data_IF_233755797073
#
_entry.id   IF_233755797073
#
_cell.length_a   1.000
_cell.length_b   1.000
_cell.length_c   1.000
_cell.angle_alpha   90.00
_cell.angle_beta   90.00
_cell.angle_gamma   90.00
#
_symmetry.space_group_name_H-M   'P 1'
#
loop_
_entity.id
_entity.type
_entity.pdbx_description
1 polymer ?
#
# COMPACT_ATOMS: atom_id res chain seq x y z
N UNK A 1 -47.14 33.89 -6.98
CA UNK A 1 -46.59 33.78 -6.48
C UNK A 1 -46.26 31.81 -5.74
N UNK A 2 -45.10 31.07 -6.45
CA UNK A 2 -45.13 29.93 -6.48
C UNK A 2 -43.76 28.99 -7.35
N UNK A 3 -43.27 29.60 -8.28
CA UNK A 3 -41.94 29.26 -9.22
C UNK A 3 -40.72 29.32 -8.31
N UNK A 4 -40.33 30.05 -7.48
CA UNK A 4 -39.13 29.99 -6.88
C UNK A 4 -39.13 29.42 -5.59
N UNK A 5 -40.14 28.43 -4.83
CA UNK A 5 -39.75 27.62 -3.94
C UNK A 5 -39.37 26.65 -3.90
N UNK A 6 -39.71 26.20 -5.64
CA UNK A 6 -39.04 23.85 -5.29
C UNK A 6 -37.53 23.69 -6.11
N UNK A 7 -36.93 25.47 -6.43
CA UNK A 7 -35.40 25.42 -6.45
C UNK A 7 -34.84 25.14 -5.09
N UNK A 8 -35.29 25.57 -3.73
CA UNK A 8 -34.68 25.48 -2.64
C UNK A 8 -34.38 24.11 -2.17
N UNK A 9 -35.28 23.04 -2.51
CA UNK A 9 -35.59 21.83 -1.83
C UNK A 9 -34.39 21.33 -2.84
N UNK A 10 -33.82 21.16 -4.16
CA UNK A 10 -33.25 20.10 -4.93
C UNK A 10 -31.48 20.85 -4.07
N UNK A 11 -31.17 22.00 -3.89
CA UNK A 11 -29.94 22.10 -2.87
C UNK A 11 -29.50 21.34 -1.97
N UNK A 12 -30.43 21.16 -1.14
CA UNK A 12 -30.15 20.07 -0.04
C UNK A 12 -29.97 18.95 0.44
N UNK A 13 -29.84 18.33 -1.12
CA UNK A 13 -29.24 17.05 -1.09
C UNK A 13 -28.41 16.76 -1.33
N UNK A 14 -27.64 17.73 -1.86
CA UNK A 14 -26.04 17.37 -2.65
C UNK A 14 -24.88 17.96 -1.61
N UNK A 15 -25.03 18.24 -0.83
CA UNK A 15 -24.39 18.50 0.17
C UNK A 15 -23.85 17.43 1.26
N UNK A 16 -24.46 16.32 1.54
CA UNK A 16 -24.15 15.11 2.26
C UNK A 16 -22.92 14.76 1.95
N UNK A 17 -21.36 15.18 2.41
CA UNK A 17 -20.00 14.49 2.05
C UNK A 17 -20.21 13.04 2.57
N UNK A 18 -20.03 12.70 0.99
CA UNK A 18 -20.04 10.77 1.58
C UNK A 18 -18.51 10.78 2.08
N UNK A 19 -18.02 11.72 3.40
CA UNK A 19 -16.20 11.20 3.63
C UNK A 19 -16.56 10.74 5.07
N UNK A 20 -16.37 9.44 4.53
CA UNK A 20 -16.67 8.30 5.33
C UNK A 20 -16.90 6.68 5.31
N UNK A 21 -16.90 6.28 3.61
CA UNK A 21 -16.62 5.24 3.55
C UNK A 21 -15.22 5.30 2.89
N UNK A 22 -14.32 4.62 3.89
CA UNK A 22 -12.51 4.15 3.25
C UNK A 22 -13.38 2.84 3.20
N UNK A 23 -13.10 2.76 1.45
CA UNK A 23 -13.03 1.93 0.43
C UNK A 23 -11.99 1.07 0.96
N UNK A 24 -12.15 -0.35 1.27
CA UNK A 24 -11.03 -0.86 1.37
C UNK A 24 -10.08 -1.35 0.75
N UNK A 25 -8.86 -0.94 1.33
CA UNK A 25 -7.34 -0.44 0.23
C UNK A 25 -7.11 -1.84 -0.21
N UNK A 26 -7.45 -1.94 -1.61
CA UNK A 26 -7.55 -2.67 -2.29
C UNK A 26 -6.04 -2.65 -3.05
N UNK A 27 -5.22 -3.71 -2.41
CA UNK A 27 -3.88 -3.07 -2.92
C UNK A 27 -4.03 -3.82 -4.36
N UNK A 28 -3.17 -3.46 -5.25
CA UNK A 28 -3.13 -3.76 -6.74
C UNK A 28 -2.67 -4.86 -7.04
N UNK A 29 -3.15 -5.59 -7.93
CA UNK A 29 -3.58 -7.23 -8.61
C UNK A 29 -1.87 -7.45 -8.27
N UNK A 30 -1.80 -8.76 -7.90
CA UNK A 30 -0.59 -9.40 -7.40
C UNK A 30 0.15 -8.79 -6.29
N UNK A 31 -0.13 -8.09 -5.40
CA UNK A 31 0.32 -7.73 -4.61
C UNK A 31 -0.65 -8.40 -3.02
N UNK A 32 0.54 -8.41 -2.21
CA UNK A 32 -0.04 -8.97 -0.68
C UNK A 32 -1.00 -7.69 0.01
N UNK A 33 -1.98 -7.82 0.59
CA UNK A 33 -2.58 -7.14 1.31
C UNK A 33 -2.40 -7.20 2.92
N UNK A 34 -1.59 -6.71 3.85
CA UNK A 34 -1.56 -7.12 5.09
C UNK A 34 -1.51 -5.89 5.92
N UNK A 35 -2.20 -5.71 6.89
CA UNK A 35 -2.65 -4.59 7.68
C UNK A 35 -2.53 -3.49 7.49
N UNK A 36 -3.54 -3.04 6.16
CA UNK A 36 -3.76 -2.10 5.43
C UNK A 36 -2.41 -1.50 4.25
N UNK A 37 -1.33 -2.79 4.78
CA UNK A 37 0.07 -2.28 3.58
C UNK A 37 -0.19 -3.53 2.56
N UNK A 38 0.60 -2.91 1.27
CA UNK A 38 0.63 -3.52 0.32
C UNK A 38 1.89 -3.94 0.15
N UNK A 39 2.16 -5.18 0.01
CA UNK A 39 3.56 -5.70 -0.21
C UNK A 39 3.56 -6.62 -1.11
N UNK A 40 4.82 -6.72 -2.16
CA UNK A 40 5.09 -7.56 -3.52
C UNK A 40 6.83 -7.84 -3.38
N UNK A 41 7.15 -8.74 -3.78
CA UNK A 41 8.01 -9.54 -3.78
C UNK A 41 8.73 -9.68 -5.14
N UNK A 42 10.02 -9.10 -5.75
CA UNK A 42 10.75 -9.31 -7.18
C UNK A 42 11.50 -10.06 -6.97
N UNK A 43 11.92 -11.07 -7.94
CA UNK A 43 12.90 -12.14 -7.98
C UNK A 43 14.20 -11.73 -8.48
N UNK A 44 13.81 -10.14 -9.14
CA UNK A 44 15.29 -10.00 -10.04
C UNK A 44 16.07 -9.50 -8.88
N UNK A 45 17.57 -10.13 -8.90
CA UNK A 45 18.86 -9.56 -8.06
C UNK A 45 19.06 -8.02 -8.26
N UNK A 46 19.16 -7.73 -7.23
CA UNK A 46 19.66 -6.15 -7.18
C UNK A 46 20.24 -5.80 -6.25
N UNK A 47 21.36 -4.73 -6.08
CA UNK A 47 21.63 -4.25 -4.94
C UNK A 47 20.84 -3.85 -3.84
N UNK A 48 20.80 -3.52 -2.55
CA UNK A 48 20.31 -2.71 -1.97
C UNK A 48 19.43 -1.46 -2.15
N UNK A 49 20.71 -0.20 -2.42
CA UNK A 49 20.33 0.88 -3.46
C UNK A 49 19.74 0.58 -4.58
N UNK A 50 19.64 -0.20 -5.77
CA UNK A 50 18.72 -0.65 -6.86
C UNK A 50 17.65 -0.59 -6.06
N UNK A 51 17.18 -1.80 -5.39
CA UNK A 51 16.01 -2.31 -5.18
C UNK A 51 15.67 -1.12 -4.40
N UNK A 52 15.88 -0.13 -3.47
CA UNK A 52 15.28 0.58 -3.16
C UNK A 52 14.63 1.99 -3.71
N UNK A 53 15.65 2.33 -5.28
CA UNK A 53 15.11 3.28 -6.10
C UNK A 53 13.86 2.43 -7.02
N UNK A 54 14.03 0.96 -7.50
CA UNK A 54 13.13 -0.30 -7.90
C UNK A 54 11.84 -0.04 -7.71
N UNK A 55 12.11 -0.06 -6.05
CA UNK A 55 10.70 -0.20 -5.29
C UNK A 55 9.96 1.12 -5.44
N UNK A 56 10.79 2.53 -5.18
CA UNK A 56 10.57 4.17 -5.62
C UNK A 56 9.52 3.94 -6.32
N UNK A 57 10.08 3.39 -7.77
CA UNK A 57 9.29 3.48 -9.13
C UNK A 57 8.43 2.80 -9.17
N UNK A 58 7.69 2.12 -8.28
CA UNK A 58 6.74 1.34 -8.86
C UNK A 58 5.23 2.29 -8.33
N UNK A 59 5.13 2.86 -7.54
CA UNK A 59 4.01 3.87 -6.74
C UNK A 59 4.68 4.80 -6.15
N UNK A 60 3.89 5.65 -6.35
CA UNK A 60 3.88 6.90 -4.94
C UNK A 60 3.93 6.18 -3.70
N UNK A 61 4.97 6.35 -3.32
CA UNK A 61 4.99 6.29 -1.75
C UNK A 61 5.37 4.61 -0.99
N UNK A 62 5.86 3.80 -2.20
CA UNK A 62 6.37 2.81 -2.56
C UNK A 62 7.80 2.68 -1.93
N UNK A 63 8.26 1.80 -1.01
CA UNK A 63 9.34 1.86 -0.38
C UNK A 63 9.84 0.25 0.07
N UNK A 64 11.45 0.03 0.19
CA UNK A 64 11.71 -1.53 0.53
C UNK A 64 10.91 -1.78 2.02
N UNK A 65 10.49 -2.82 2.42
CA UNK A 65 9.48 -3.07 3.66
C UNK A 65 10.17 -2.77 4.62
N UNK A 66 9.69 -2.41 5.59
CA UNK A 66 9.89 -1.95 6.44
C UNK A 66 8.89 -2.72 7.74
N UNK A 67 9.38 -2.92 8.51
CA UNK A 67 8.99 -4.37 9.49
C UNK A 67 8.53 -3.72 10.69
N UNK A 68 7.79 -3.90 11.08
CA UNK A 68 7.69 -2.98 12.72
C UNK A 68 6.37 -3.77 13.75
N UNK A 69 6.18 -5.15 12.96
CA UNK A 69 5.50 -6.22 14.12
C UNK A 69 6.25 -7.77 13.82
N UNK A 70 6.18 -8.67 15.03
CA UNK A 70 6.85 -9.92 14.85
C UNK A 70 6.09 -10.56 13.88
N UNK A 71 4.42 -10.33 13.60
CA UNK A 71 3.51 -11.04 13.35
C UNK A 71 3.26 -10.77 11.46
N UNK A 72 3.65 -8.94 11.68
CA UNK A 72 3.95 -9.06 9.91
C UNK A 72 5.30 -9.48 9.65
N UNK A 73 6.41 -9.33 10.54
CA UNK A 73 7.65 -10.98 10.01
C UNK A 73 7.36 -12.01 9.69
N UNK A 74 6.32 -12.55 10.27
CA UNK A 74 5.81 -13.87 10.20
C UNK A 74 5.34 -14.00 8.86
N UNK A 75 4.62 -13.29 8.43
CA UNK A 75 3.35 -13.17 7.62
C UNK A 75 4.42 -12.63 6.03
N UNK A 76 5.01 -11.75 6.28
CA UNK A 76 6.18 -11.47 5.33
C UNK A 76 7.03 -13.06 4.71
N UNK A 77 7.64 -13.43 5.83
CA UNK A 77 8.16 -14.84 5.34
C UNK A 77 7.54 -16.19 5.25
N UNK A 78 6.46 -15.95 5.65
CA UNK A 78 5.24 -17.31 5.05
C UNK A 78 5.29 -16.85 3.34
N UNK A 79 5.04 -15.12 2.93
CA UNK A 79 4.72 -14.64 1.96
C UNK A 79 5.90 -15.72 0.69
N UNK A 80 7.70 -14.55 1.14
CA UNK A 80 8.21 -15.02 0.58
C UNK A 80 8.67 -16.67 0.32
N UNK A 81 8.10 -17.15 1.27
CA UNK A 81 9.06 -18.26 1.15
C UNK A 81 7.94 -19.48 0.02
N UNK A 82 6.43 -18.33 -0.43
CA UNK A 82 5.86 -19.06 -1.87
C UNK A 82 6.72 -18.76 -3.44
N UNK A 83 7.89 -18.22 -3.01
CA UNK A 83 8.47 -17.81 -4.22
C UNK A 83 9.96 -17.87 -4.06
N UNK A 84 10.61 -18.52 -2.99
CA UNK A 84 12.00 -18.65 -2.94
C UNK A 84 12.30 -19.70 -1.24
N UNK A 85 12.96 -20.38 -1.81
CA UNK A 85 13.41 -21.37 -0.32
C UNK A 85 14.57 -21.04 0.32
N UNK A 86 15.31 -20.48 -0.27
CA UNK A 86 16.99 -20.28 0.16
C UNK A 86 17.91 -19.10 -0.03
N UNK A 87 17.03 -18.05 -0.76
CA UNK A 87 17.67 -16.59 -0.33
C UNK A 87 16.91 -15.87 -0.07
N UNK A 88 18.23 -14.64 0.60
CA UNK A 88 17.72 -13.52 1.30
C UNK A 88 17.14 -12.45 0.19
N UNK A 89 15.89 -11.71 0.81
CA UNK A 89 15.22 -10.07 0.37
C UNK A 89 15.73 -9.11 0.94
N UNK A 90 15.93 -7.79 0.14
CA UNK A 90 16.22 -6.86 0.47
C UNK A 90 15.12 -6.48 0.87
N UNK A 91 14.90 -5.44 2.69
CA UNK A 91 14.21 -4.86 3.47
C UNK A 91 14.90 -3.49 3.35
N UNK A 92 13.91 -2.70 4.37
CA UNK A 92 13.97 -1.39 4.31
C UNK A 92 15.19 -1.03 5.49
N UNK A 93 15.48 -1.46 5.47
CA UNK A 93 16.41 -1.44 7.08
C UNK A 93 18.01 -1.13 6.62
N UNK A 94 18.49 -0.15 6.32
CA UNK A 94 19.71 0.20 6.21
C UNK A 94 20.39 1.36 7.29
N UNK A 95 21.71 0.61 7.78
CA UNK A 95 22.59 1.45 8.19
C UNK A 95 23.58 2.45 7.00
N UNK A 96 23.23 3.77 7.31
CA UNK A 96 24.21 4.74 6.42
C UNK A 96 25.36 4.73 6.97
N UNK A 97 26.09 4.16 7.57
CA UNK A 97 27.59 4.55 7.69
C UNK A 97 28.17 2.70 7.66
N UNK A 98 27.44 2.04 7.02
CA UNK A 98 28.35 0.80 6.83
C UNK A 98 27.98 0.41 5.53
#
# INVERSE_FOLDING_TARGET
>A
MGRFAFMLLGLLLVALPLSGIEAPNFCPSGWLTYNNYCYKIFLKAKNWTQAETFCRAQKTGCHLASIHALEESRQLAKYVSGFLSYRNVWIGLKDPKK
#
